data_IF_182273178749
#
_entry.id   IF_182273178749
#
_cell.length_a   1.000
_cell.length_b   1.000
_cell.length_c   1.000
_cell.angle_alpha   90.00
_cell.angle_beta   90.00
_cell.angle_gamma   90.00
#
_symmetry.space_group_name_H-M   'P 1'
#
loop_
_entity.id
_entity.type
_entity.pdbx_description
1 polymer ?
#
# COMPACT_ATOMS: atom_id res chain seq x y z
N UNK A 1 -24.54 20.82 1.39
CA UNK A 1 -23.05 20.26 2.07
C UNK A 1 -22.93 18.75 2.13
N UNK A 2 -22.68 17.45 1.34
CA UNK A 2 -22.40 16.56 1.83
C UNK A 2 -21.61 15.94 3.08
N UNK A 3 -22.85 15.58 4.11
CA UNK A 3 -21.99 14.95 5.22
C UNK A 3 -20.16 14.14 4.73
N UNK A 4 -19.37 14.56 4.66
CA UNK A 4 -18.55 13.21 4.57
C UNK A 4 -18.56 12.41 5.29
N UNK A 5 -19.46 10.67 5.18
CA UNK A 5 -19.66 9.84 5.91
C UNK A 5 -17.85 9.43 6.55
N UNK A 6 -17.54 9.39 7.93
CA UNK A 6 -16.18 8.79 8.41
C UNK A 6 -16.44 7.20 8.09
N UNK A 7 -15.59 6.97 6.95
CA UNK A 7 -15.54 6.08 6.67
C UNK A 7 -14.46 5.03 8.06
N UNK A 8 -14.92 3.45 8.88
CA UNK A 8 -13.91 3.17 9.50
C UNK A 8 -13.43 2.55 9.00
N UNK A 9 -11.77 3.02 9.57
CA UNK A 9 -10.32 2.30 8.67
C UNK A 9 -10.84 0.50 8.53
N UNK A 10 -11.42 0.31 10.12
CA UNK A 10 -10.80 -1.09 10.35
C UNK A 10 -11.55 -2.13 9.44
N UNK A 11 -12.83 -1.64 8.74
CA UNK A 11 -14.36 -2.25 7.68
C UNK A 11 -13.52 -2.16 6.38
N UNK A 12 -12.61 -1.25 6.13
CA UNK A 12 -12.52 -1.54 4.53
C UNK A 12 -11.53 -2.14 3.96
N UNK A 13 -11.53 -2.53 2.95
CA UNK A 13 -10.63 -3.58 2.56
C UNK A 13 -10.09 -2.74 1.32
N UNK A 14 -8.38 -3.07 1.76
CA UNK A 14 -7.30 -2.92 1.05
C UNK A 14 -7.24 -3.12 -0.13
N UNK A 15 -6.93 -2.47 -1.81
CA UNK A 15 -6.55 -2.90 -2.83
C UNK A 15 -5.33 -2.37 -3.45
N UNK A 16 -4.25 -3.51 -4.12
CA UNK A 16 -3.24 -3.16 -4.45
C UNK A 16 -3.81 -1.97 -5.87
N UNK A 17 -3.21 -1.18 -6.03
CA UNK A 17 -3.27 -0.37 -7.55
C UNK A 17 -2.86 -0.52 -8.35
N UNK A 18 -3.32 -0.46 -9.70
CA UNK A 18 -2.83 -1.63 -10.98
C UNK A 18 -1.52 -1.16 -11.80
N UNK A 19 -0.82 0.31 -11.31
CA UNK A 19 -0.02 0.75 -11.38
C UNK A 19 1.08 0.77 -10.87
N UNK A 20 1.19 -0.21 -9.99
CA UNK A 20 2.14 -0.67 -9.03
C UNK A 20 2.56 -1.90 -8.84
N UNK A 21 3.71 -2.50 -9.51
CA UNK A 21 4.31 -3.28 -9.53
C UNK A 21 5.13 -3.73 -8.28
N UNK A 22 5.10 -4.93 -7.63
CA UNK A 22 5.75 -5.48 -6.60
C UNK A 22 6.02 -6.79 -7.38
N UNK A 23 7.73 -6.79 -6.26
CA UNK A 23 8.85 -7.85 -6.79
C UNK A 23 9.75 -8.29 -5.25
N UNK A 24 9.60 -9.16 -4.92
CA UNK A 24 10.97 -9.52 -4.23
C UNK A 24 12.35 -9.39 -4.73
N UNK A 25 13.09 -8.46 -3.91
CA UNK A 25 14.49 -8.21 -3.83
C UNK A 25 15.18 -8.96 -2.44
N UNK A 26 15.58 -10.15 -2.31
CA UNK A 26 15.88 -10.71 -1.01
C UNK A 26 14.80 -10.96 -0.46
N UNK A 27 14.71 -10.24 0.89
CA UNK A 27 14.04 -10.71 2.08
C UNK A 27 12.75 -9.57 1.94
N UNK A 28 13.16 -8.26 1.15
CA UNK A 28 11.50 -7.57 1.13
C UNK A 28 11.20 -7.47 -0.06
N UNK A 29 9.83 -6.80 -0.45
CA UNK A 29 9.50 -6.41 -1.45
C UNK A 29 9.59 -4.78 -2.10
N UNK A 30 10.28 -5.44 -3.00
CA UNK A 30 10.24 -3.19 -4.05
C UNK A 30 9.11 -3.07 -4.89
N UNK A 31 8.12 -1.75 -4.29
CA UNK A 31 7.50 -1.68 -5.20
C UNK A 31 8.20 -0.52 -6.10
N UNK A 32 7.42 -0.81 -7.68
CA UNK A 32 7.74 -0.19 -9.11
C UNK A 32 6.85 0.29 -9.26
N UNK A 33 6.63 1.55 -9.30
CA UNK A 33 5.61 2.77 -10.25
C UNK A 33 6.05 3.60 -11.28
N UNK A 34 5.22 3.86 -12.19
CA UNK A 34 6.11 5.26 -12.92
C UNK A 34 6.36 6.56 -12.52
N UNK A 35 7.53 6.90 -12.90
CA UNK A 35 7.75 8.70 -12.26
C UNK A 35 6.66 9.60 -12.61
N UNK A 36 5.80 9.58 -13.90
CA UNK A 36 4.77 9.78 -14.25
C UNK A 36 3.43 9.85 -14.67
N UNK A 37 2.25 9.99 -14.47
CA UNK A 37 1.16 9.39 -14.54
C UNK A 37 0.37 9.03 -16.18
N UNK A 38 1.65 10.04 -16.85
CA UNK A 38 1.09 9.85 -18.22
C UNK A 38 2.54 9.45 -19.32
N UNK A 39 1.97 8.20 -20.16
CA UNK A 39 3.20 7.74 -20.99
C UNK A 39 3.90 8.72 -21.70
N UNK A 40 3.02 9.71 -22.23
CA UNK A 40 3.39 10.78 -23.36
C UNK A 40 4.62 11.56 -22.34
N UNK A 41 4.39 12.08 -20.72
CA UNK A 41 5.13 12.64 -20.00
C UNK A 41 6.57 12.02 -19.85
N UNK A 42 6.53 10.49 -19.62
CA UNK A 42 8.20 9.63 -19.45
C UNK A 42 8.79 9.97 -20.68
N UNK A 43 8.05 9.85 -21.95
CA UNK A 43 8.82 10.19 -23.18
C UNK A 43 9.71 11.36 -23.32
N UNK A 44 8.82 12.50 -22.20
CA UNK A 44 9.56 13.80 -23.22
C UNK A 44 10.46 14.54 -22.00
N UNK A 45 10.05 14.20 -20.72
CA UNK A 45 10.56 14.33 -19.74
C UNK A 45 12.03 13.72 -18.63
N UNK A 46 11.82 12.41 -19.33
CA UNK A 46 12.84 11.36 -18.23
C UNK A 46 13.84 11.49 -18.97
N UNK A 47 14.92 12.29 -18.63
CA UNK A 47 16.20 12.23 -19.26
C UNK A 47 17.09 10.67 -20.12
N UNK A 48 17.79 10.96 -21.12
CA UNK A 48 18.20 9.98 -21.76
C UNK A 48 19.10 8.89 -20.50
N UNK A 49 19.22 7.96 -19.72
CA UNK A 49 19.58 7.28 -18.64
C UNK A 49 19.19 6.89 -17.60
N UNK A 50 17.88 7.61 -17.62
CA UNK A 50 17.18 7.67 -15.98
C UNK A 50 16.12 6.31 -16.16
N UNK A 51 16.02 6.19 -14.84
CA UNK A 51 15.08 4.94 -15.14
C UNK A 51 13.38 5.62 -14.89
N UNK A 52 12.39 5.11 -16.08
CA UNK A 52 11.26 5.83 -16.07
C UNK A 52 10.34 5.27 -14.69
N UNK A 53 10.43 4.38 -13.96
CA UNK A 53 10.19 4.00 -13.07
C UNK A 53 10.71 4.64 -11.47
N UNK A 54 10.12 4.70 -10.49
CA UNK A 54 10.27 4.85 -9.19
C UNK A 54 10.50 3.39 -8.38
N UNK A 55 11.28 3.14 -7.47
CA UNK A 55 11.08 1.70 -6.91
C UNK A 55 11.41 2.34 -5.59
N UNK A 56 10.63 1.86 -4.27
CA UNK A 56 10.59 1.84 -2.82
C UNK A 56 10.90 0.13 -2.72
N UNK A 57 11.70 0.19 -1.74
CA UNK A 57 11.89 -0.97 -0.55
C UNK A 57 10.96 -0.77 0.45
N UNK A 58 10.60 -1.86 0.28
CA UNK A 58 9.78 -2.46 1.62
C UNK A 58 10.46 -2.65 3.04
N UNK A 59 10.52 -2.36 4.06
CA UNK A 59 11.01 -3.00 4.86
C UNK A 59 10.33 -4.07 5.60
N UNK A 60 10.28 -4.99 6.98
CA UNK A 60 10.22 -6.17 7.23
C UNK A 60 8.38 -6.07 7.21
N UNK A 61 8.07 -5.03 8.45
CA UNK A 61 7.03 -5.13 8.58
C UNK A 61 5.88 -4.96 7.58
N UNK A 62 5.92 -3.46 6.86
CA UNK A 62 5.72 -3.10 5.45
C UNK A 62 5.71 -4.40 4.28
N UNK A 63 6.61 -4.95 4.40
CA UNK A 63 6.63 -6.47 3.31
C UNK A 63 5.12 -6.90 3.75
N UNK A 64 5.34 -7.76 5.06
CA UNK A 64 4.13 -8.58 5.48
C UNK A 64 3.19 -7.99 5.48
N UNK A 65 2.81 -6.57 5.98
CA UNK A 65 1.76 -5.34 5.68
C UNK A 65 1.28 -5.98 3.52
N UNK A 66 1.57 -5.49 2.60
CA UNK A 66 1.83 -5.36 1.83
C UNK A 66 1.43 -6.88 1.46
N UNK A 67 2.12 -8.05 1.72
CA UNK A 67 1.43 -9.32 1.31
C UNK A 67 -0.29 -10.20 1.58
N UNK A 68 -0.35 -9.18 2.77
CA UNK A 68 -1.59 -9.20 3.12
C UNK A 68 -2.79 -8.59 2.06
N UNK A 69 -2.59 -7.60 1.61
CA UNK A 69 -3.16 -6.74 1.28
C UNK A 69 -3.69 -7.27 -0.29
N UNK A 70 -4.71 -8.25 -0.38
CA UNK A 70 -4.97 -9.70 -1.67
C UNK A 70 -6.79 -8.56 -2.14
N UNK A 71 -6.68 -7.52 -1.87
CA UNK A 71 -8.22 -7.13 -2.45
C UNK A 71 -9.41 -7.58 -1.38
N UNK A 72 -9.19 -8.66 -0.58
CA UNK A 72 -10.40 -9.53 -0.06
C UNK A 72 -10.77 -8.86 1.01
N UNK A 73 -9.34 -9.24 2.08
CA UNK A 73 -8.86 -8.55 3.46
C UNK A 73 -9.54 -7.55 4.20
N UNK A 74 -10.48 -7.16 5.14
CA UNK A 74 -10.18 -5.81 5.68
C UNK A 74 -9.15 -5.65 6.66
N UNK A 75 -8.82 -4.04 6.87
CA UNK A 75 -7.90 -3.83 7.49
C UNK A 75 -7.25 -4.35 8.94
N UNK A 76 -8.61 -4.82 9.38
CA UNK A 76 -8.78 -5.36 10.99
C UNK A 76 -8.16 -7.26 10.41
N UNK A 77 -8.65 -7.42 9.84
CA UNK A 77 -8.28 -9.10 9.71
C UNK A 77 -6.90 -9.14 9.02
N UNK A 78 -6.01 -7.93 8.51
CA UNK A 78 -4.75 -7.94 8.29
C UNK A 78 -4.35 -7.44 9.77
N UNK A 79 -4.82 -6.28 10.26
CA UNK A 79 -4.09 -6.74 12.06
C UNK A 79 -4.10 -7.96 12.97
N UNK A 80 -5.28 -8.83 13.06
CA UNK A 80 -5.24 -10.08 13.67
C UNK A 80 -3.81 -10.93 13.12
N UNK A 81 -4.15 -10.73 11.81
CA UNK A 81 -3.20 -11.57 11.33
C UNK A 81 -1.97 -11.91 11.85
N UNK A 82 -1.34 -10.04 11.58
CA UNK A 82 0.12 -9.56 11.84
C UNK A 82 0.08 -9.83 13.55
N UNK A 83 -0.76 -10.26 14.16
CA UNK A 83 -0.88 -9.88 15.51
C UNK A 83 0.38 -11.32 16.34
N UNK A 84 0.07 -12.28 15.35
CA UNK A 84 1.22 -13.38 15.79
C UNK A 84 2.56 -13.28 15.61
N UNK A 85 2.89 -12.05 14.43
CA UNK A 85 4.28 -11.64 14.34
C UNK A 85 4.39 -10.58 15.25
N UNK A 86 3.93 -9.20 15.27
CA UNK A 86 4.29 -8.22 16.17
C UNK A 86 3.42 -7.63 17.14
N UNK A 87 2.71 -8.58 17.81
CA UNK A 87 1.88 -8.10 18.73
C UNK A 87 2.69 -7.51 20.30
N UNK A 88 3.88 -8.19 20.48
CA UNK A 88 4.49 -7.99 21.44
C UNK A 88 5.30 -6.30 21.17
N UNK A 89 5.12 -5.68 19.64
CA UNK A 89 5.77 -4.31 19.92
C UNK A 89 4.20 -3.60 20.27
N UNK A 90 5.14 -2.44 20.78
CA UNK A 90 3.76 -1.23 21.36
C UNK A 90 3.14 -0.82 20.32
N UNK A 91 2.15 -0.44 19.97
CA UNK A 91 0.88 -0.05 19.17
C UNK A 91 1.28 -0.01 17.72
N UNK A 92 1.64 -1.54 17.49
CA UNK A 92 1.70 -2.34 16.33
C UNK A 92 0.45 -2.13 15.48
N UNK A 93 -0.88 -2.04 15.96
CA UNK A 93 -1.97 -1.84 15.10
C UNK A 93 -2.23 -0.24 14.63
N UNK A 94 -1.61 0.68 15.42
CA UNK A 94 -1.77 2.04 15.13
C UNK A 94 -0.38 2.83 14.06
N UNK A 95 0.73 1.50 14.03
CA UNK A 95 1.80 1.56 13.01
C UNK A 95 1.05 1.12 11.69
N UNK A 96 0.31 -0.40 11.66
CA UNK A 96 -0.63 -1.13 10.36
C UNK A 96 -1.80 0.00 10.07
N UNK A 97 -2.36 0.56 10.79
CA UNK A 97 -3.12 1.85 10.19
C UNK A 97 -2.65 2.99 9.65
N UNK A 98 -1.75 3.62 10.04
CA UNK A 98 -0.61 4.82 9.41
C UNK A 98 -0.19 4.13 8.46
N UNK A 99 0.55 2.85 8.42
CA UNK A 99 1.05 2.63 6.97
C UNK A 99 -0.24 2.59 5.87
N UNK A 100 -0.85 2.01 5.83
CA UNK A 100 -2.12 1.77 5.26
C UNK A 100 -2.58 2.89 4.74
N UNK A 101 -2.56 4.23 5.68
CA UNK A 101 -2.98 5.32 5.37
C UNK A 101 -2.01 6.28 4.49
N UNK A 102 -0.65 5.88 4.76
CA UNK A 102 0.40 6.00 3.69
C UNK A 102 0.07 5.82 2.26
N UNK A 103 -0.28 4.42 2.40
CA UNK A 103 0.07 3.72 1.08
C UNK A 103 -1.21 4.42 0.39
N UNK A 104 -2.47 4.76 1.05
CA UNK A 104 -3.59 5.05 -0.05
C UNK A 104 -3.15 6.77 -0.36
N UNK A 105 -2.58 7.24 0.58
CA UNK A 105 -2.50 8.73 0.07
C UNK A 105 -1.03 9.19 -1.17
N UNK A 106 -0.13 7.73 -0.91
CA UNK A 106 0.98 7.59 -1.71
C UNK A 106 0.32 6.97 -3.50
N UNK A 107 -1.03 6.79 -3.11
CA UNK A 107 -2.14 5.50 -4.55
C UNK A 107 -1.49 4.87 -4.35
N UNK A 108 -0.55 3.91 -3.69
CA UNK A 108 -0.47 2.59 -3.91
C UNK A 108 -1.27 1.23 -3.85
N UNK A 109 -2.59 2.22 -3.01
CA UNK A 109 -3.59 1.27 -2.42
C UNK A 109 -4.90 1.77 -2.72
N UNK A 110 -5.68 1.44 -3.07
CA UNK A 110 -7.36 1.61 -3.64
C UNK A 110 -8.03 0.96 -1.63
N UNK A 111 -8.54 2.32 -1.04
CA UNK A 111 -9.79 1.40 0.13
C UNK A 111 -11.14 1.43 -1.07
N UNK A 112 -11.87 0.15 -0.71
CA UNK A 112 -13.14 0.06 -1.43
C UNK A 112 -13.90 -0.56 0.14
N UNK A 113 -15.12 0.54 0.25
CA UNK A 113 -15.94 -0.50 1.57
C UNK A 113 -16.27 -1.82 1.29
N UNK A 114 -16.01 -2.61 2.39
CA UNK A 114 -16.67 -3.88 2.79
C UNK A 114 -18.22 -4.12 1.92
N UNK A 115 -18.11 -4.81 1.30
CA UNK A 115 -19.89 -5.41 1.05
C UNK A 115 -19.95 -6.51 2.05
N UNK A 116 -21.47 -5.51 2.89
CA UNK A 116 -21.90 -6.33 3.88
C UNK A 116 -22.63 -7.84 3.20
#
# INVERSE_FOLDING_TARGET
MAAKEKTNLLEVIPCRSEHITAEWEGETIVLSFPRFKYSWMQRFFVPKGMSKERRIYLEEHGTAVWELIDGKRTVREIIEKLADHFHHEAGYESRITIYLSQMQKDGFIKLMKSIE
#
